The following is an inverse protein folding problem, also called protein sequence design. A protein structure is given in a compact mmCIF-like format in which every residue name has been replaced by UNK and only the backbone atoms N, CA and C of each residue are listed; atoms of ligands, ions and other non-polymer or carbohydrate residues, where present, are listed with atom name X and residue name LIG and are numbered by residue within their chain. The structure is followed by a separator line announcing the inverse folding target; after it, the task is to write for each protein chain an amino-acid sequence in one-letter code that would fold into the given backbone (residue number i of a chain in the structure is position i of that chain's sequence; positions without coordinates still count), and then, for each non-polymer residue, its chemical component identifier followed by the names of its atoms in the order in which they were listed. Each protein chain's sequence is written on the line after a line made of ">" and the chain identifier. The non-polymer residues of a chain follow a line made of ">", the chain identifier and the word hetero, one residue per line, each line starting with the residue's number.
data_IF_086639025678
#
_entry.id   IF_086639025678
#
_cell.length_a   1.000
_cell.length_b   1.000
_cell.length_c   1.000
_cell.angle_alpha   90.00
_cell.angle_beta   90.00
_cell.angle_gamma   90.00
#
_symmetry.space_group_name_H-M   'P 1'
#
loop_
_entity.id
_entity.type
_entity.pdbx_description
1 polymer ?
#
# COMPACT_ATOMS: atom_id res chain seq x y z
N UNK A 1 23.67 24.80 12.25
CA UNK A 1 22.48 23.96 12.81
C UNK A 1 22.66 22.42 12.42
N UNK A 2 22.73 21.93 11.37
CA UNK A 2 23.19 20.75 10.86
C UNK A 2 23.92 20.01 12.35
N UNK A 3 25.14 20.56 13.02
CA UNK A 3 25.37 19.90 14.64
C UNK A 3 24.24 19.70 15.02
N UNK A 4 23.29 21.05 15.50
CA UNK A 4 22.31 20.37 16.72
C UNK A 4 21.76 19.60 16.26
N UNK A 5 21.02 18.88 14.78
CA UNK A 5 20.36 17.83 14.34
C UNK A 5 21.20 16.72 14.79
N UNK A 6 22.56 16.86 14.68
CA UNK A 6 23.69 15.67 14.87
C UNK A 6 24.13 15.49 16.07
N UNK A 7 23.88 16.19 17.17
CA UNK A 7 23.86 15.83 19.18
C UNK A 7 22.79 15.94 19.20
N UNK A 8 21.50 15.85 18.41
CA UNK A 8 19.78 15.23 19.08
C UNK A 8 19.83 13.90 18.84
N UNK A 9 21.03 13.12 18.06
CA UNK A 9 20.84 11.69 17.83
C UNK A 9 21.89 11.14 19.32
N UNK A 10 21.80 11.65 20.40
CA UNK A 10 22.33 11.12 21.64
C UNK A 10 21.21 10.85 22.68
N UNK A 11 20.50 9.52 22.12
CA UNK A 11 20.00 8.66 23.03
C UNK A 11 18.65 9.44 23.52
N UNK A 12 17.87 10.41 23.01
CA UNK A 12 16.78 10.82 23.63
C UNK A 12 16.01 9.50 24.39
N UNK A 13 15.70 9.24 25.84
CA UNK A 13 15.34 8.17 26.33
C UNK A 13 14.10 9.15 27.13
N UNK A 14 13.01 7.99 27.20
CA UNK A 14 11.75 8.23 28.02
C UNK A 14 12.67 9.50 29.50
N UNK A 15 13.36 8.48 30.24
CA UNK A 15 13.88 9.09 31.09
C UNK A 15 13.91 10.60 31.30
N UNK A 16 15.06 10.88 30.15
CA UNK A 16 14.77 12.55 30.20
C UNK A 16 13.94 13.45 29.62
N UNK A 17 13.00 13.13 28.90
CA UNK A 17 12.01 13.50 28.66
C UNK A 17 10.68 13.72 29.97
N UNK A 18 10.77 12.93 31.01
CA UNK A 18 10.12 12.48 32.16
C UNK A 18 10.98 13.85 33.17
N UNK A 19 12.15 14.50 33.24
CA UNK A 19 12.60 14.99 33.85
C UNK A 19 12.14 16.65 33.63
N UNK A 20 11.65 16.77 32.38
CA UNK A 20 11.54 18.21 31.54
C UNK A 20 10.38 18.63 32.56
N UNK A 21 9.83 19.87 32.31
CA UNK A 21 9.20 20.82 32.46
C UNK A 21 7.65 20.56 31.87
N UNK A 22 7.79 20.39 30.81
CA UNK A 22 6.64 20.14 29.46
C UNK A 22 6.16 19.02 29.89
N UNK A 23 6.71 17.43 30.10
CA UNK A 23 5.94 16.53 30.68
C UNK A 23 5.09 16.37 31.73
N UNK A 24 5.79 17.25 33.17
CA UNK A 24 4.81 17.31 34.29
C UNK A 24 3.52 18.30 33.87
N UNK A 25 3.73 19.13 32.89
CA UNK A 25 2.43 19.92 33.03
C UNK A 25 1.56 19.30 31.63
N UNK A 26 2.48 18.56 31.42
CA UNK A 26 1.11 17.75 30.13
C UNK A 26 0.66 16.13 31.42
N UNK A 27 1.35 15.61 32.65
CA UNK A 27 0.83 14.90 33.43
C UNK A 27 -0.78 15.62 34.22
N UNK A 28 -0.02 16.96 34.89
CA UNK A 28 -1.24 17.75 35.46
C UNK A 28 -2.26 17.72 34.55
N UNK A 29 -2.80 17.93 33.08
CA UNK A 29 -3.54 18.23 32.23
C UNK A 29 -4.29 16.59 32.10
N UNK A 30 -3.26 16.13 31.68
CA UNK A 30 -3.84 14.29 31.10
C UNK A 30 -3.89 13.19 32.82
N UNK A 31 -4.13 14.09 33.45
CA UNK A 31 -4.00 13.24 34.78
C UNK A 31 -5.41 11.76 34.81
N UNK A 32 -4.53 10.75 35.11
CA UNK A 32 -4.87 9.41 35.12
C UNK A 32 -4.58 8.78 33.77
N UNK A 33 -4.09 9.16 32.46
CA UNK A 33 -3.37 8.75 31.51
C UNK A 33 -2.11 8.75 31.14
N UNK A 34 -1.18 9.03 31.92
CA UNK A 34 0.23 9.39 32.58
C UNK A 34 1.00 7.92 31.48
N UNK A 35 0.34 6.57 32.02
CA UNK A 35 0.87 5.64 31.10
C UNK A 35 0.50 5.60 29.57
N UNK A 36 -0.52 6.13 28.78
CA UNK A 36 -0.60 6.16 27.36
C UNK A 36 0.73 7.60 26.68
N UNK A 37 0.54 8.55 28.14
CA UNK A 37 1.46 9.67 27.75
C UNK A 37 2.89 8.94 27.40
N UNK A 38 3.68 7.99 28.50
CA UNK A 38 4.88 7.57 27.84
C UNK A 38 4.91 6.66 26.72
N UNK A 39 3.68 6.17 26.70
CA UNK A 39 3.81 5.02 25.39
C UNK A 39 3.59 6.26 24.19
N UNK A 40 3.26 7.41 23.61
CA UNK A 40 2.74 8.40 22.70
C UNK A 40 4.09 8.62 22.81
N UNK A 41 4.87 9.06 23.75
CA UNK A 41 6.48 9.57 24.15
C UNK A 41 7.20 8.29 23.50
N UNK A 42 7.26 7.59 24.11
CA UNK A 42 8.43 6.27 22.66
C UNK A 42 7.95 6.24 21.62
N UNK A 43 6.94 6.25 21.11
CA UNK A 43 6.36 6.06 19.59
C UNK A 43 6.89 7.90 18.83
N UNK A 44 6.98 8.53 19.56
CA UNK A 44 7.54 9.99 19.07
C UNK A 44 8.79 9.68 18.97
N UNK A 45 9.48 9.18 20.19
CA UNK A 45 11.07 8.88 20.11
C UNK A 45 11.66 8.21 19.32
N UNK A 46 10.71 7.39 18.62
CA UNK A 46 10.89 6.28 17.72
C UNK A 46 11.41 6.71 16.34
N UNK A 47 10.17 7.47 16.12
CA UNK A 47 9.60 7.89 14.69
C UNK A 47 9.96 9.35 14.73
N UNK A 48 11.11 10.22 15.14
CA UNK A 48 11.81 11.57 14.71
C UNK A 48 13.47 10.70 14.71
N UNK A 49 13.31 9.31 14.90
CA UNK A 49 14.83 8.70 14.35
C UNK A 49 14.79 8.30 12.91
N UNK A 50 13.52 8.14 12.52
CA UNK A 50 13.29 7.54 11.18
C UNK A 50 12.21 8.02 10.29
N UNK A 51 12.03 9.37 10.93
CA UNK A 51 10.75 10.21 10.14
C UNK A 51 11.01 10.50 8.17
N UNK A 52 12.41 10.19 7.83
CA UNK A 52 12.78 10.44 6.89
C UNK A 52 12.39 9.34 5.78
N UNK A 53 11.87 8.29 6.73
CA UNK A 53 11.67 7.06 5.82
C UNK A 53 10.24 7.01 5.39
N UNK A 54 9.63 7.52 5.23
CA UNK A 54 8.18 7.42 4.87
C UNK A 54 8.24 8.37 3.64
N UNK A 55 7.81 7.43 2.50
CA UNK A 55 7.63 8.62 1.67
C UNK A 55 6.19 9.17 1.67
N UNK A 56 6.23 10.81 1.35
CA UNK A 56 5.45 11.69 1.67
C UNK A 56 5.36 12.73 0.17
N UNK A 57 4.01 13.66 0.08
CA UNK A 57 4.42 14.40 -0.58
C UNK A 57 3.57 15.77 0.31
N UNK A 58 4.18 16.84 -0.29
CA UNK A 58 3.49 18.48 0.18
C UNK A 58 2.61 18.53 -1.02
N UNK A 59 1.49 18.99 -0.79
CA UNK A 59 0.41 19.67 -1.71
C UNK A 59 -0.49 20.29 -0.67
N UNK A 60 -1.44 20.93 -1.61
CA UNK A 60 -2.59 22.11 -0.84
C UNK A 60 -2.10 22.01 0.49
N UNK A 61 -0.77 22.68 1.06
CA UNK A 61 -0.61 23.00 2.01
C UNK A 61 -0.96 21.90 3.32
N UNK A 62 -0.66 20.21 2.67
CA UNK A 62 -0.97 19.67 3.59
C UNK A 62 0.20 18.22 3.16
N UNK A 63 0.77 17.83 4.45
CA UNK A 63 1.24 16.34 3.97
C UNK A 63 0.25 15.16 3.72
N UNK A 64 0.40 14.45 2.85
CA UNK A 64 -0.25 13.75 1.76
C UNK A 64 0.47 12.41 1.22
N UNK A 65 -0.05 11.27 1.48
CA UNK A 65 0.75 9.74 1.34
C UNK A 65 -0.10 9.15 0.34
N UNK A 66 0.81 8.57 -1.15
CA UNK A 66 0.44 8.41 -2.06
C UNK A 66 -0.69 6.56 -1.96
N UNK A 67 -1.54 6.60 -1.90
CA UNK A 67 -2.09 5.13 -1.68
C UNK A 67 -3.07 4.89 -3.02
N UNK A 68 -2.53 3.58 -4.01
CA UNK A 68 -2.97 3.46 -5.25
C UNK A 68 -2.90 4.60 -6.16
N UNK A 69 -4.37 4.88 -6.36
CA UNK A 69 -3.89 5.80 -7.35
C UNK A 69 -4.48 7.58 -6.95
N UNK A 70 -4.35 7.95 -5.72
CA UNK A 70 -5.18 8.91 -5.18
C UNK A 70 -4.15 9.55 -3.69
N UNK A 71 -4.03 10.42 -3.33
CA UNK A 71 -2.97 11.67 -2.69
C UNK A 71 -4.13 11.30 -1.38
N UNK A 72 -3.93 10.83 -0.36
CA UNK A 72 -4.65 10.76 0.85
C UNK A 72 -4.08 11.79 2.44
N UNK A 73 -4.95 12.70 2.28
CA UNK A 73 -4.38 13.44 2.92
C UNK A 73 -5.06 13.06 4.82
N UNK A 74 -5.87 12.47 4.60
CA UNK A 74 -6.49 12.10 6.17
C UNK A 74 -5.84 10.69 6.86
N UNK A 75 -4.46 10.12 6.05
CA UNK A 75 -3.64 9.53 6.86
C UNK A 75 -2.51 9.77 7.39
N UNK A 76 -2.56 9.19 8.34
CA UNK A 76 -1.21 9.83 9.00
C UNK A 76 -0.52 8.33 9.69
N UNK A 77 0.73 8.07 9.32
CA UNK A 77 2.32 7.22 9.79
C UNK A 77 2.75 8.13 11.25
N UNK A 78 1.87 7.72 12.27
CA UNK A 78 2.11 7.80 13.43
C UNK A 78 2.23 9.37 13.73
N UNK A 79 3.45 9.60 14.69
CA UNK A 79 4.54 10.80 14.52
C UNK A 79 5.36 11.01 13.72
N UNK A 80 5.97 10.17 12.65
CA UNK A 80 6.39 10.42 11.62
C UNK A 80 5.94 11.87 10.47
N UNK A 81 4.39 11.60 10.26
CA UNK A 81 3.79 13.06 10.02
C UNK A 81 3.72 13.75 10.61
N UNK A 82 3.29 14.47 11.92
CA UNK A 82 3.88 15.23 12.39
C UNK A 82 5.21 16.15 12.36
N UNK A 83 6.45 14.98 12.67
CA UNK A 83 8.15 15.68 11.95
C UNK A 83 8.33 16.18 10.62
N UNK A 84 7.11 15.43 9.55
CA UNK A 84 7.11 15.88 8.15
C UNK A 84 6.41 17.51 8.21
N UNK A 85 5.43 17.68 9.35
CA UNK A 85 4.95 19.45 9.19
C UNK A 85 6.05 20.31 9.69
N UNK A 86 6.93 19.61 10.75
CA UNK A 86 7.63 20.77 11.33
C UNK A 86 8.76 21.15 10.21
N UNK A 87 9.51 19.73 9.57
CA UNK A 87 10.56 19.69 8.66
C UNK A 87 10.19 20.79 7.49
N UNK A 88 8.96 20.63 7.28
CA UNK A 88 8.17 21.69 5.84
C UNK A 88 7.58 23.05 6.13
N UNK A 89 7.29 23.17 7.46
CA UNK A 89 7.34 24.71 7.56
C UNK A 89 8.53 25.07 7.78
N UNK A 90 9.36 24.54 8.27
CA UNK A 90 11.22 25.21 8.63
C UNK A 90 11.32 25.31 6.95
N UNK A 91 11.02 24.58 5.99
CA UNK A 91 11.05 25.06 4.47
C UNK A 91 10.26 25.89 3.80
N UNK A 92 9.37 26.32 4.52
CA UNK A 92 8.22 27.64 3.91
C UNK A 92 7.83 27.05 2.86
N UNK A 93 7.30 25.45 2.51
CA UNK A 93 5.87 24.74 1.96
C UNK A 93 4.85 24.60 2.95
N UNK A 94 4.94 24.87 4.03
CA UNK A 94 3.52 24.24 4.87
C UNK A 94 3.52 25.78 5.38
N UNK A 95 2.23 26.44 5.56
CA UNK A 95 1.56 27.33 6.57
C UNK A 95 1.45 27.62 7.70
N UNK A 96 2.05 27.98 8.71
CA UNK A 96 1.44 28.56 10.26
C UNK A 96 0.42 27.85 10.45
N UNK A 97 -0.20 28.17 9.76
CA UNK A 97 -1.92 28.09 10.14
C UNK A 97 -1.74 25.91 10.51
N UNK A 98 -1.73 25.82 8.70
CA UNK A 98 -1.69 23.94 8.70
C UNK A 98 -1.05 23.16 9.69
N UNK A 99 0.58 24.15 10.20
CA UNK A 99 1.30 23.43 10.84
C UNK A 99 0.89 23.22 12.12
N UNK A 100 0.26 24.35 12.74
CA UNK A 100 -0.88 24.42 13.60
C UNK A 100 -1.93 23.58 14.04
N UNK A 101 -2.40 23.42 12.90
CA UNK A 101 -3.37 22.56 13.02
C UNK A 101 -3.06 20.90 13.20
N UNK A 102 -1.99 20.60 12.91
CA UNK A 102 -1.39 19.13 12.35
C UNK A 102 -0.25 19.08 13.94
N UNK A 103 0.12 19.55 14.41
CA UNK A 103 0.38 19.50 15.80
C UNK A 103 0.06 19.18 17.07
N UNK A 104 -0.05 17.77 17.28
CA UNK A 104 -0.84 17.49 18.25
C UNK A 104 -0.32 15.79 19.07
N UNK A 105 -0.61 15.46 19.97
CA UNK A 105 -0.10 14.54 20.82
C UNK A 105 -1.44 13.66 20.38
N UNK A 106 -1.24 12.39 19.59
CA UNK A 106 -2.11 11.20 19.37
C UNK A 106 -2.05 9.99 19.99
N UNK A 107 -2.99 9.65 20.70
CA UNK A 107 -3.35 8.40 21.54
C UNK A 107 -3.52 7.47 21.00
N UNK A 108 -2.58 6.27 20.91
CA UNK A 108 -3.39 5.16 19.79
C UNK A 108 -4.30 4.09 21.02
N UNK A 109 -5.64 4.39 20.92
CA UNK A 109 -6.89 3.96 21.56
C UNK A 109 -6.90 2.29 21.59
N UNK A 110 -6.44 2.12 19.94
CA UNK A 110 -7.43 1.03 20.00
C UNK A 110 -6.94 0.11 18.47
N UNK A 111 -6.63 -0.91 17.94
CA UNK A 111 -6.98 -0.94 16.62
C UNK A 111 -8.38 -1.88 16.53
N UNK A 112 -9.03 -1.89 15.31
CA UNK A 112 -10.11 -2.79 14.79
C UNK A 112 -9.73 -3.77 13.20
N UNK A 113 -9.59 -4.54 13.54
CA UNK A 113 -9.54 -5.37 12.22
C UNK A 113 -10.85 -5.21 11.50
N UNK A 114 -10.17 -4.93 9.94
CA UNK A 114 -11.21 -4.64 9.21
C UNK A 114 -12.61 -5.85 9.18
N UNK A 115 -12.33 -6.73 9.33
CA UNK A 115 -12.80 -8.03 9.55
C UNK A 115 -13.80 -8.04 10.64
N UNK A 116 -13.70 -7.79 11.70
CA UNK A 116 -14.42 -7.56 12.95
C UNK A 116 -15.58 -6.91 12.53
N UNK A 117 -15.19 -5.33 12.00
CA UNK A 117 -16.38 -4.32 12.17
C UNK A 117 -17.36 -4.62 10.96
N UNK A 118 -17.14 -5.37 9.94
CA UNK A 118 -18.22 -6.27 9.24
C UNK A 118 -19.58 -7.07 10.16
N UNK A 119 -18.78 -7.57 11.18
CA UNK A 119 -19.72 -8.57 11.98
C UNK A 119 -21.01 -8.06 12.57
N UNK A 120 -20.66 -6.64 12.79
CA UNK A 120 -21.65 -5.81 13.26
C UNK A 120 -22.87 -5.01 12.37
N UNK A 121 -22.73 -5.18 10.97
CA UNK A 121 -23.68 -4.92 10.29
C UNK A 121 -24.76 -5.98 10.22
N UNK A 122 -25.96 -5.22 10.19
CA UNK A 122 -27.43 -5.92 9.95
C UNK A 122 -27.13 -6.88 8.90
N UNK A 123 -26.48 -6.54 7.30
CA UNK A 123 -26.69 -6.98 6.44
C UNK A 123 -25.37 -6.77 5.63
N UNK A 124 -24.71 -7.84 5.22
CA UNK A 124 -23.82 -7.75 4.39
C UNK A 124 -23.96 -8.33 2.89
N UNK A 125 -23.53 -7.87 2.30
CA UNK A 125 -23.80 -7.91 0.74
C UNK A 125 -22.26 -7.29 -0.11
N UNK A 126 -21.65 -8.62 -1.19
CA UNK A 126 -20.61 -8.36 -1.83
C UNK A 126 -20.68 -8.81 -3.09
N UNK A 127 -20.12 -8.37 -4.26
CA UNK A 127 -19.40 -9.11 -5.52
C UNK A 127 -18.61 -9.85 -5.79
N UNK A 128 -18.09 -10.49 -6.40
CA UNK A 128 -16.91 -11.09 -6.49
C UNK A 128 -16.87 -11.98 -7.75
N UNK A 129 -15.83 -11.95 -8.72
CA UNK A 129 -15.82 -12.64 -10.02
C UNK A 129 -15.19 -14.01 -9.66
N UNK A 130 -14.86 -14.60 -7.84
CA UNK A 130 -14.16 -15.83 -7.87
C UNK A 130 -15.01 -16.25 -6.42
N UNK A 131 -15.91 -16.13 -6.51
CA UNK A 131 -17.09 -16.65 -5.24
C UNK A 131 -17.03 -18.20 -5.42
N UNK A 132 -16.95 -18.71 -6.74
CA UNK A 132 -17.26 -20.26 -7.39
C UNK A 132 -15.71 -21.06 -6.89
N UNK A 133 -14.68 -20.35 -6.59
CA UNK A 133 -13.56 -21.17 -6.95
C UNK A 133 -12.83 -21.06 -5.60
N UNK A 134 -13.29 -20.27 -4.86
CA UNK A 134 -13.12 -20.42 -3.09
C UNK A 134 -12.74 -21.37 -2.97
N UNK A 135 -11.67 -21.99 -1.72
CA UNK A 135 -11.42 -23.30 -1.55
C UNK A 135 -12.14 -23.65 0.13
N UNK A 136 -12.44 -24.53 0.55
CA UNK A 136 -13.07 -25.17 1.50
C UNK A 136 -12.98 -24.31 2.53
N UNK A 137 -11.50 -23.82 3.21
CA UNK A 137 -11.28 -23.14 4.08
C UNK A 137 -12.27 -21.54 3.86
N UNK A 138 -11.28 -20.80 2.80
CA UNK A 138 -12.28 -19.77 2.29
C UNK A 138 -13.60 -19.67 2.67
N UNK A 139 -14.35 -20.33 2.14
CA UNK A 139 -15.70 -21.08 2.24
C UNK A 139 -16.45 -20.81 3.40
N UNK A 140 -15.65 -21.48 4.10
CA UNK A 140 -16.11 -22.01 5.65
C UNK A 140 -16.17 -20.52 6.19
N UNK A 141 -14.76 -19.65 6.07
CA UNK A 141 -14.78 -18.22 6.58
C UNK A 141 -15.80 -17.36 5.96
N UNK A 142 -16.24 -17.63 5.19
CA UNK A 142 -17.76 -16.75 4.52
C UNK A 142 -19.01 -17.58 5.15
N UNK A 143 -19.13 -18.07 5.38
CA UNK A 143 -20.43 -19.00 6.14
C UNK A 143 -20.27 -18.26 7.21
N UNK A 144 -19.31 -19.11 7.83
CA UNK A 144 -19.36 -19.06 9.48
C UNK A 144 -18.63 -17.68 10.44
N UNK A 145 -17.86 -16.90 9.72
CA UNK A 145 -17.57 -15.84 10.45
C UNK A 145 -18.35 -14.60 9.99
N UNK A 146 -18.83 -14.42 9.11
CA UNK A 146 -19.28 -13.38 8.03
C UNK A 146 -21.36 -13.96 7.94
N UNK A 147 -21.70 -15.21 8.35
CA UNK A 147 -22.99 -15.72 7.74
C UNK A 147 -23.44 -15.03 6.72
N UNK A 148 -22.92 -15.30 5.82
CA UNK A 148 -23.45 -15.14 4.54
C UNK A 148 -23.57 -16.62 3.55
N UNK A 149 -24.83 -17.08 3.59
CA UNK A 149 -25.43 -18.20 3.39
C UNK A 149 -25.77 -18.10 1.50
N UNK A 150 -26.40 -17.09 1.00
CA UNK A 150 -26.85 -16.92 0.30
C UNK A 150 -25.95 -16.10 -0.91
N UNK A 151 -26.11 -17.63 -2.24
CA UNK A 151 -24.90 -16.95 -3.28
C UNK A 151 -25.47 -17.03 -4.66
N UNK A 152 -25.37 -15.50 -5.31
CA UNK A 152 -26.67 -15.52 -6.54
C UNK A 152 -25.12 -15.46 -7.67
N UNK A 153 -25.61 -16.12 -8.51
CA UNK A 153 -24.26 -16.59 -9.74
C UNK A 153 -24.89 -16.14 -11.05
N UNK A 154 -24.64 -15.09 -11.32
CA UNK A 154 -24.48 -14.47 -12.54
C UNK A 154 -23.79 -14.83 -13.77
N UNK A 155 -24.77 -15.53 -14.30
CA UNK A 155 -23.71 -16.21 -15.88
C UNK A 155 -22.80 -14.96 -16.89
N UNK A 156 -22.03 -15.14 -17.46
CA UNK A 156 -21.21 -14.07 -18.27
C UNK A 156 -22.25 -13.93 -19.52
N UNK A 157 -21.95 -12.60 -19.51
CA UNK A 157 -22.59 -11.72 -20.70
C UNK A 157 -22.18 -12.38 -22.27
N UNK A 158 -20.30 -12.67 -21.42
CA UNK A 158 -19.50 -13.02 -23.14
C UNK A 158 -19.47 -14.53 -23.24
N UNK A 159 -19.88 -15.26 -22.37
CA UNK A 159 -20.41 -16.87 -23.14
C UNK A 159 -18.88 -17.34 -22.55
N UNK A 160 -18.56 -18.95 -22.56
CA UNK A 160 -17.77 -19.71 -22.26
C UNK A 160 -16.11 -19.46 -23.33
N UNK A 161 -16.04 -17.97 -23.51
CA UNK A 161 -14.91 -17.56 -24.62
C UNK A 161 -13.29 -17.90 -24.03
N UNK A 162 -12.93 -18.13 -23.09
CA UNK A 162 -11.91 -18.50 -22.50
C UNK A 162 -12.31 -19.60 -21.57
N UNK A 163 -11.39 -20.77 -21.86
CA UNK A 163 -11.46 -21.83 -20.72
C UNK A 163 -9.95 -22.17 -20.41
N UNK A 164 -9.41 -22.05 -19.63
CA UNK A 164 -8.10 -22.73 -19.01
C UNK A 164 -8.22 -23.54 -18.86
N UNK A 165 -6.90 -24.55 -19.68
CA UNK A 165 -6.81 -25.34 -19.87
C UNK A 165 -5.30 -26.13 -19.16
N UNK A 166 -5.59 -26.34 -18.26
CA UNK A 166 -4.27 -26.81 -17.24
C UNK A 166 -3.15 -27.42 -17.91
N UNK A 167 -3.65 -28.33 -18.58
CA UNK A 167 -2.04 -29.42 -18.91
C UNK A 167 -1.66 -28.56 -20.48
N UNK A 168 -2.08 -27.39 -20.92
CA UNK A 168 -2.23 -26.71 -22.02
C UNK A 168 -1.28 -24.83 -21.58
N UNK A 169 -1.42 -24.62 -20.77
CA UNK A 169 -1.80 -23.36 -20.50
C UNK A 169 -0.45 -23.48 -18.73
N UNK A 170 -0.37 -24.32 -18.30
CA UNK A 170 0.81 -24.46 -17.19
C UNK A 170 1.95 -25.44 -17.61
N UNK A 171 2.93 -24.27 -17.80
CA UNK A 171 4.76 -24.30 -17.86
C UNK A 171 5.43 -24.60 -16.83
N UNK A 172 6.00 -26.33 -16.41
CA UNK A 172 7.22 -26.18 -15.58
C UNK A 172 8.17 -25.88 -16.43
N UNK A 173 9.11 -24.83 -15.84
CA UNK A 173 10.86 -24.60 -16.20
C UNK A 173 11.54 -24.78 -15.65
N UNK A 174 12.74 -24.74 -15.88
CA UNK A 174 14.03 -24.19 -14.96
C UNK A 174 13.92 -22.72 -14.65
N UNK A 175 14.68 -22.45 -13.97
CA UNK A 175 14.61 -20.49 -13.67
C UNK A 175 15.34 -20.00 -14.76
N UNK A 176 16.31 -20.38 -15.17
CA UNK A 176 17.49 -20.23 -16.31
C UNK A 176 16.62 -19.70 -17.45
N UNK A 177 15.26 -20.74 -17.41
CA UNK A 177 14.77 -20.91 -18.96
C UNK A 177 13.82 -19.96 -18.67
N UNK A 178 13.10 -19.45 -17.73
CA UNK A 178 12.01 -18.66 -17.36
C UNK A 178 11.55 -17.92 -18.56
N UNK A 179 12.58 -16.68 -18.62
CA UNK A 179 12.05 -15.64 -18.85
C UNK A 179 12.22 -16.12 -20.64
N UNK A 180 13.13 -17.01 -21.31
CA UNK A 180 13.11 -17.88 -22.59
C UNK A 180 11.50 -17.61 -23.10
N UNK A 181 11.13 -19.10 -22.29
CA UNK A 181 9.79 -19.54 -22.59
C UNK A 181 8.22 -18.44 -22.45
N UNK A 182 8.56 -17.50 -21.30
CA UNK A 182 8.29 -16.50 -21.25
C UNK A 182 8.02 -15.45 -22.83
N UNK A 183 9.00 -15.02 -22.82
CA UNK A 183 9.23 -14.21 -24.06
C UNK A 183 8.28 -15.08 -25.54
N UNK A 184 8.78 -16.53 -25.45
CA UNK A 184 8.83 -17.24 -26.18
C UNK A 184 6.74 -17.26 -26.64
N UNK A 185 6.29 -17.32 -25.53
CA UNK A 185 4.68 -17.25 -25.31
C UNK A 185 4.03 -16.22 -26.03
N UNK A 186 5.06 -15.24 -25.22
CA UNK A 186 4.36 -13.86 -25.80
C UNK A 186 4.49 -13.54 -26.97
N UNK A 187 5.64 -13.88 -27.75
CA UNK A 187 5.44 -14.06 -29.17
C UNK A 187 4.86 -14.72 -30.34
N UNK A 188 4.32 -15.58 -29.45
CA UNK A 188 3.19 -16.53 -29.87
C UNK A 188 2.07 -16.19 -29.99
N UNK A 189 1.64 -15.30 -29.39
CA UNK A 189 0.32 -14.90 -28.86
C UNK A 189 0.28 -13.66 -29.40
N UNK A 190 1.30 -12.80 -29.65
CA UNK A 190 0.89 -11.38 -30.43
C UNK A 190 0.85 -11.47 -31.98
N UNK A 191 1.96 -12.63 -32.44
CA UNK A 191 2.02 -12.80 -34.06
C UNK A 191 0.94 -13.43 -34.29
N UNK A 192 0.36 -14.73 -33.44
CA UNK A 192 -0.90 -15.35 -33.86
C UNK A 192 -0.31 -16.38 -34.74
N UNK A 193 -1.20 -17.26 -35.18
CA UNK A 193 -1.16 -18.66 -36.46
C UNK A 193 -2.06 -17.93 -37.51
N UNK A 194 -2.37 -17.07 -37.16
CA UNK A 194 -3.14 -16.59 -38.43
C UNK A 194 -3.64 -14.90 -38.14
N UNK A 195 -4.13 -14.29 -39.38
CA UNK A 195 -4.59 -12.94 -38.59
C UNK A 195 -5.90 -12.84 -37.57
N UNK A 196 -6.10 -13.78 -37.32
CA UNK A 196 -7.56 -13.65 -36.76
C UNK A 196 -7.04 -14.23 -35.15
N UNK A 197 -5.85 -14.74 -34.83
CA UNK A 197 -5.47 -14.92 -33.58
C UNK A 197 -4.56 -14.60 -33.04
N UNK A 198 -4.02 -13.56 -33.79
CA UNK A 198 -3.38 -12.11 -33.14
C UNK A 198 -3.92 -11.73 -31.80
N UNK A 199 -3.22 -11.43 -30.88
CA UNK A 199 -4.04 -11.02 -29.30
C UNK A 199 -2.68 -9.75 -28.77
N UNK A 200 -2.95 -9.05 -27.62
CA UNK A 200 -2.73 -8.45 -27.21
C UNK A 200 -2.68 -9.33 -26.02
N UNK A 201 -1.12 -9.20 -25.11
CA UNK A 201 -0.96 -9.42 -23.94
C UNK A 201 -1.22 -8.78 -22.73
N UNK A 202 -1.47 -9.09 -22.06
CA UNK A 202 -1.41 -9.04 -20.88
C UNK A 202 -0.13 -9.42 -19.73
N UNK A 203 0.86 -9.69 -19.22
CA UNK A 203 1.51 -10.42 -18.43
C UNK A 203 1.65 -9.79 -17.13
N UNK A 204 1.86 -10.61 -15.60
CA UNK A 204 1.42 -10.13 -14.99
C UNK A 204 2.69 -10.98 -13.73
N UNK A 205 3.40 -9.58 -12.72
CA UNK A 205 4.75 -10.19 -11.94
C UNK A 205 4.03 -10.09 -10.88
N UNK A 206 4.69 -11.11 -9.61
CA UNK A 206 4.32 -10.99 -8.25
C UNK A 206 4.48 -9.92 -7.20
N UNK A 207 5.66 -9.10 -7.80
CA UNK A 207 6.35 -8.20 -7.74
C UNK A 207 6.74 -7.11 -8.62
N UNK A 208 7.18 -5.72 -8.49
CA UNK A 208 7.93 -4.67 -9.03
C UNK A 208 9.24 -5.39 -9.45
N UNK A 209 10.06 -5.83 -8.76
CA UNK A 209 11.26 -6.49 -8.95
C UNK A 209 11.76 -7.52 -9.84
N UNK A 210 10.51 -8.32 -9.75
CA UNK A 210 10.69 -9.30 -11.01
C UNK A 210 10.34 -9.14 -12.41
N UNK A 211 8.88 -7.98 -12.42
CA UNK A 211 8.43 -7.40 -13.52
C UNK A 211 9.62 -6.63 -14.20
N UNK A 212 10.89 -5.99 -13.30
CA UNK A 212 11.85 -4.88 -13.93
C UNK A 212 13.10 -6.02 -14.16
N UNK A 213 12.92 -6.94 -13.66
CA UNK A 213 13.93 -8.34 -13.67
C UNK A 213 13.75 -9.06 -15.87
N UNK A 214 12.72 -9.11 -15.77
CA UNK A 214 11.95 -9.65 -16.95
C UNK A 214 11.73 -8.58 -18.00
N UNK A 215 11.81 -6.79 -17.50
CA UNK A 215 11.77 -6.10 -18.52
C UNK A 215 13.03 -5.93 -19.08
N UNK A 216 13.68 -5.74 -18.19
CA UNK A 216 15.43 -5.48 -18.38
C UNK A 216 16.62 -6.52 -19.01
N UNK A 217 16.04 -7.68 -19.08
CA UNK A 217 16.37 -8.97 -19.64
C UNK A 217 16.95 -8.57 -20.88
N UNK A 218 17.71 -9.29 -21.33
CA UNK A 218 18.04 -9.45 -22.75
C UNK A 218 16.79 -10.37 -23.88
N UNK A 219 16.20 -10.48 -22.96
CA UNK A 219 15.08 -11.68 -23.62
C UNK A 219 13.92 -10.59 -24.21
N UNK A 220 13.61 -9.39 -23.72
CA UNK A 220 12.64 -8.16 -23.64
C UNK A 220 13.45 -7.02 -24.48
N UNK A 221 14.78 -7.11 -24.45
CA UNK A 221 14.69 -5.57 -24.78
C UNK A 221 14.33 -5.15 -26.12
N UNK A 222 14.18 -5.91 -27.41
CA UNK A 222 13.71 -5.99 -28.39
C UNK A 222 12.08 -5.61 -28.89
N UNK A 223 11.52 -5.66 -27.68
CA UNK A 223 10.16 -4.92 -27.34
C UNK A 223 9.70 -3.58 -26.49
N UNK A 224 10.43 -3.90 -25.91
CA UNK A 224 10.57 -2.17 -24.76
C UNK A 224 9.84 -1.15 -25.19
N UNK A 225 10.29 -1.14 -26.58
CA UNK A 225 9.47 0.14 -27.06
C UNK A 225 8.29 -0.06 -27.40
N UNK A 226 7.03 -1.44 -27.79
CA UNK A 226 5.94 -1.54 -27.77
C UNK A 226 5.37 -2.11 -26.35
N UNK A 227 5.58 -2.29 -25.10
CA UNK A 227 5.49 -2.39 -24.15
C UNK A 227 5.35 -1.22 -23.16
N UNK A 228 3.82 -1.58 -22.60
CA UNK A 228 3.55 -0.69 -21.73
C UNK A 228 3.66 -1.09 -20.30
N UNK A 229 4.37 -0.48 -19.07
CA UNK A 229 4.71 -0.78 -18.05
C UNK A 229 3.46 -0.44 -17.30
N UNK A 230 3.04 -1.48 -16.37
CA UNK A 230 2.02 -0.88 -15.14
C UNK A 230 2.05 -1.45 -13.90
N UNK A 231 2.12 -0.32 -12.62
CA UNK A 231 2.87 -0.56 -11.73
C UNK A 231 1.57 -0.12 -10.57
N UNK A 232 2.06 -0.35 -9.45
CA UNK A 232 0.83 0.29 -8.51
C UNK A 232 1.54 2.19 -8.39
N UNK A 233 2.45 1.95 -8.39
CA UNK A 233 3.34 3.59 -8.53
C UNK A 233 2.61 3.88 -9.66
N UNK A 234 2.01 3.75 -10.80
CA UNK A 234 1.74 5.17 -11.70
C UNK A 234 0.54 5.83 -11.35
N UNK A 235 0.35 6.84 -11.76
CA UNK A 235 -0.74 7.58 -11.75
C UNK A 235 -2.10 7.55 -12.59
N UNK A 236 -2.71 7.56 -11.90
CA UNK A 236 -4.14 7.51 -12.71
C UNK A 236 -4.76 7.67 -13.81
N UNK A 237 -4.06 9.09 -14.11
CA UNK A 237 -3.71 9.47 -15.70
C UNK A 237 -3.03 8.76 -16.32
N UNK A 238 -1.77 8.14 -15.93
CA UNK A 238 -0.96 7.40 -16.41
C UNK A 238 -1.91 5.85 -17.02
N UNK A 239 -2.65 5.18 -15.95
CA UNK A 239 -3.52 4.36 -16.34
C UNK A 239 -4.32 4.76 -17.26
N UNK A 240 -5.44 5.58 -17.12
CA UNK A 240 -5.89 5.85 -17.99
C UNK A 240 -5.68 6.07 -19.80
N UNK A 241 -4.72 6.94 -20.10
CA UNK A 241 -4.25 6.83 -21.21
C UNK A 241 -3.31 6.29 -22.05
N UNK A 242 -3.30 4.94 -21.14
CA UNK A 242 -2.43 3.80 -22.06
C UNK A 242 -3.67 2.78 -22.69
#
# INVERSE_FOLDING_TARGET
>A
MEVAIHLLQLSLKLNYVKKSNEYKECCEVLKGWNALLDEAIKDMLNDIQKFESHGYQVSNDKIGYKEQDSICYNVRYGYKTLFAYYYEHERNKISGESFRNNIFISFKIGNFSYAEVSKDFCCIMGVSGTLKTLSEPEQEVVEKDFHISKYTYMPSLFGNNFVFAEKKDIFIVKESNYFITLNGEINNRLIGTNPATRRAVLVFFESKKQLMEFYESSNFLARKENAIIMTEENTHEEKEYL
#
